data_IF_360028390830
#
_entry.id   IF_360028390830
#
_cell.length_a   1.000
_cell.length_b   1.000
_cell.length_c   1.000
_cell.angle_alpha   90.00
_cell.angle_beta   90.00
_cell.angle_gamma   90.00
#
_symmetry.space_group_name_H-M   'P 1'
#
loop_
_entity.id
_entity.type
_entity.pdbx_description
1 polymer ?
#
# COMPACT_ATOMS: atom_id res chain seq x y z
N UNK A 1 15.88 57.97 24.92
CA UNK A 1 16.96 57.09 24.05
C UNK A 1 16.63 55.64 24.34
N UNK A 2 15.38 55.16 24.14
CA UNK A 2 14.80 53.83 24.89
C UNK A 2 14.17 53.39 23.63
N UNK A 3 13.65 53.49 22.33
CA UNK A 3 12.96 52.76 21.49
C UNK A 3 13.81 51.98 20.48
N UNK A 4 15.24 52.34 19.96
CA UNK A 4 15.45 51.51 19.04
C UNK A 4 15.90 50.10 19.38
N UNK A 5 16.06 49.53 20.32
CA UNK A 5 16.49 48.22 20.81
C UNK A 5 15.58 46.86 20.71
N UNK A 6 14.17 47.38 20.43
CA UNK A 6 12.90 46.91 20.44
C UNK A 6 12.55 46.16 19.26
N UNK A 7 12.73 46.88 18.42
CA UNK A 7 12.70 46.68 16.60
C UNK A 7 13.33 45.59 16.01
N UNK A 8 14.92 45.75 16.39
CA UNK A 8 15.55 44.69 15.65
C UNK A 8 15.47 43.28 16.19
N UNK A 9 14.88 43.25 17.20
CA UNK A 9 14.27 41.93 17.77
C UNK A 9 13.48 41.01 17.65
N UNK A 10 12.43 41.98 17.11
CA UNK A 10 11.33 41.27 16.45
C UNK A 10 11.15 40.76 15.04
N UNK A 11 12.18 41.66 14.42
CA UNK A 11 12.48 41.37 12.96
C UNK A 11 13.09 39.70 13.01
N UNK A 12 14.15 40.03 14.10
CA UNK A 12 14.61 38.40 13.83
C UNK A 12 14.10 37.26 13.97
N UNK A 13 13.28 37.48 15.15
CA UNK A 13 11.97 36.19 15.40
C UNK A 13 11.53 36.01 14.20
N UNK A 14 10.38 37.11 13.39
CA UNK A 14 9.90 36.84 12.76
C UNK A 14 10.48 36.47 11.09
N UNK A 15 11.34 36.71 10.85
CA UNK A 15 12.24 36.43 9.45
C UNK A 15 12.94 34.55 9.75
N UNK A 16 13.47 34.16 11.34
CA UNK A 16 13.53 32.92 11.31
C UNK A 16 12.07 31.55 11.45
N UNK A 17 10.90 32.58 11.67
CA UNK A 17 9.82 31.45 11.78
C UNK A 17 9.20 31.55 11.05
N UNK A 18 9.65 32.33 9.63
CA UNK A 18 9.27 32.58 7.85
C UNK A 18 9.61 31.65 7.26
N UNK A 19 11.02 31.41 7.96
CA UNK A 19 12.40 30.51 7.36
C UNK A 19 12.07 29.02 7.51
N UNK A 20 11.58 28.90 8.99
CA UNK A 20 10.82 27.82 8.98
C UNK A 20 9.75 26.73 8.59
N UNK A 21 8.99 27.69 8.27
CA UNK A 21 7.49 27.79 8.16
C UNK A 21 7.79 27.37 6.27
N UNK A 22 8.83 27.96 5.43
CA UNK A 22 8.80 27.76 4.22
C UNK A 22 9.24 26.51 4.04
N UNK A 23 10.73 25.77 4.95
CA UNK A 23 11.13 24.81 4.58
C UNK A 23 10.09 23.49 4.90
N UNK A 24 9.42 23.72 5.95
CA UNK A 24 8.12 22.26 6.23
C UNK A 24 7.00 22.53 5.47
N UNK A 25 7.18 23.31 4.47
CA UNK A 25 6.20 23.46 3.22
C UNK A 25 6.92 23.05 2.26
N UNK A 26 7.80 22.92 1.96
CA UNK A 26 8.91 22.54 0.71
C UNK A 26 8.95 20.82 0.81
N UNK A 27 9.11 20.81 2.40
CA UNK A 27 9.40 18.92 2.71
C UNK A 27 7.98 18.35 2.52
N UNK A 28 6.79 19.22 2.69
CA UNK A 28 5.72 18.55 2.45
C UNK A 28 5.47 17.77 1.09
N UNK A 29 5.32 19.28 0.31
CA UNK A 29 5.09 19.61 -1.16
C UNK A 29 5.81 18.02 -1.64
N UNK A 30 7.66 18.11 -1.01
CA UNK A 30 8.17 16.50 -1.84
C UNK A 30 7.62 15.32 -1.56
N UNK A 31 7.28 15.14 -0.23
CA UNK A 31 6.66 14.12 0.02
C UNK A 31 5.19 13.51 -0.70
N UNK A 32 4.39 14.57 -0.86
CA UNK A 32 3.46 14.57 -1.60
C UNK A 32 3.50 14.38 -2.94
N UNK A 33 4.58 14.48 -3.68
CA UNK A 33 5.37 14.51 -5.21
C UNK A 33 5.64 12.95 -5.14
N UNK A 34 6.23 12.51 -3.98
CA UNK A 34 6.71 11.01 -4.25
C UNK A 34 5.41 9.88 -4.00
N UNK A 35 4.33 10.55 -3.32
CA UNK A 35 3.21 9.32 -3.03
C UNK A 35 2.22 9.91 -4.50
N UNK A 36 2.32 10.53 -5.15
CA UNK A 36 1.51 10.89 -6.36
C UNK A 36 2.04 10.18 -7.86
N UNK A 37 3.52 9.77 -7.44
CA UNK A 37 4.17 8.91 -8.89
C UNK A 37 3.75 7.52 -8.83
N UNK A 38 2.87 6.79 -8.03
CA UNK A 38 3.09 5.72 -7.70
C UNK A 38 2.20 5.01 -8.93
N UNK A 39 2.55 3.88 -9.57
CA UNK A 39 1.63 3.62 -10.81
C UNK A 39 0.63 2.41 -10.16
N UNK A 40 -0.43 2.57 -10.91
CA UNK A 40 -1.18 1.37 -10.04
C UNK A 40 -1.63 0.50 -11.73
N UNK A 41 -1.11 -0.75 -11.20
CA UNK A 41 -1.47 -2.39 -12.10
C UNK A 41 -2.64 -3.13 -11.52
N UNK A 42 -3.23 -3.27 -12.56
CA UNK A 42 -4.30 -4.17 -12.88
C UNK A 42 -3.76 -5.62 -13.29
N UNK A 43 -4.03 -6.83 -12.47
CA UNK A 43 -3.69 -8.50 -12.83
C UNK A 43 -5.24 -8.98 -13.28
N UNK A 44 -4.81 -9.58 -14.12
CA UNK A 44 -6.12 -10.45 -14.77
C UNK A 44 -6.71 -11.74 -13.50
N UNK A 45 -7.97 -12.06 -13.43
CA UNK A 45 -8.32 -13.04 -12.41
C UNK A 45 -7.92 -14.43 -12.45
N UNK A 46 -7.60 -14.61 -11.15
CA UNK A 46 -6.87 -15.68 -10.84
C UNK A 46 -8.39 -17.13 -10.17
N UNK A 47 -8.50 -17.69 -11.05
CA UNK A 47 -9.59 -19.10 -10.90
C UNK A 47 -8.18 -19.95 -9.51
N UNK A 48 -8.89 -20.17 -8.79
CA UNK A 48 -8.58 -21.15 -7.30
C UNK A 48 -9.16 -22.11 -7.53
N UNK A 49 -8.44 -23.54 -7.72
CA UNK A 49 -9.38 -24.47 -7.80
C UNK A 49 -9.40 -25.25 -6.19
N UNK A 50 -10.67 -25.70 -5.78
CA UNK A 50 -10.67 -26.23 -4.57
C UNK A 50 -9.54 -27.15 -4.31
N UNK A 51 -8.93 -26.77 -2.71
CA UNK A 51 -8.21 -27.82 -1.76
C UNK A 51 -6.72 -28.45 -2.80
N UNK A 52 -6.57 -27.44 -4.02
CA UNK A 52 -5.51 -27.31 -5.07
C UNK A 52 -4.26 -26.91 -4.15
N UNK A 53 -2.95 -27.13 -4.56
CA UNK A 53 -2.07 -26.63 -4.19
C UNK A 53 -2.33 -24.72 -4.13
N UNK A 54 -1.40 -24.03 -3.55
CA UNK A 54 -1.68 -22.57 -3.82
C UNK A 54 -1.09 -22.11 -5.42
N UNK A 55 -2.30 -20.94 -5.47
CA UNK A 55 -1.66 -20.43 -7.19
C UNK A 55 -1.55 -18.94 -6.67
N UNK A 56 -0.01 -18.96 -7.80
CA UNK A 56 0.71 -17.54 -7.92
C UNK A 56 -0.59 -16.66 -8.33
N UNK A 57 -0.55 -15.14 -7.36
CA UNK A 57 -1.35 -14.53 -7.29
C UNK A 57 -0.63 -13.08 -8.26
N UNK A 58 0.30 -12.57 -7.32
CA UNK A 58 1.56 -11.80 -7.94
C UNK A 58 2.38 -12.63 -7.99
N UNK A 59 3.66 -12.03 -8.80
CA UNK A 59 5.32 -12.67 -9.17
C UNK A 59 5.69 -11.47 -8.04
N UNK A 60 6.49 -11.95 -7.28
CA UNK A 60 7.57 -11.16 -6.19
C UNK A 60 8.17 -9.50 -7.55
N UNK A 61 7.36 -8.70 -6.55
CA UNK A 61 8.41 -7.41 -7.87
C UNK A 61 8.81 -6.18 -6.17
N UNK A 62 10.04 -6.18 -6.33
CA UNK A 62 10.92 -4.95 -5.40
C UNK A 62 10.11 -3.69 -6.13
N UNK A 63 9.47 -2.95 -6.94
CA UNK A 63 8.88 -2.24 -6.64
C UNK A 63 7.42 -1.82 -6.59
N UNK A 64 7.06 -3.27 -6.06
CA UNK A 64 5.76 -2.78 -5.00
C UNK A 64 5.14 -2.62 -3.70
N UNK A 65 4.73 -1.23 -3.68
CA UNK A 65 5.02 -0.64 -2.51
C UNK A 65 3.24 -1.00 -1.67
N UNK A 66 2.45 -1.94 -2.30
CA UNK A 66 1.44 -2.87 -1.88
C UNK A 66 0.62 -3.33 -2.98
N UNK A 67 -0.42 -4.06 -2.36
CA UNK A 67 -0.95 -4.87 -3.39
C UNK A 67 -2.53 -4.57 -2.53
N UNK A 68 -3.95 -4.63 -3.39
CA UNK A 68 -4.78 -5.61 -3.15
C UNK A 68 -5.27 -6.60 -3.83
N UNK A 69 -5.87 -7.53 -3.21
CA UNK A 69 -6.46 -8.43 -3.27
C UNK A 69 -8.40 -8.58 -2.92
N UNK A 70 -8.67 -9.10 -3.75
CA UNK A 70 -10.68 -8.84 -3.27
C UNK A 70 -10.80 -10.87 -4.36
N UNK A 71 -11.38 -11.61 -2.96
CA UNK A 71 -12.48 -12.51 -3.45
C UNK A 71 -13.71 -12.00 -3.92
N UNK A 72 -13.42 -12.33 -5.65
CA UNK A 72 -14.53 -12.48 -6.61
C UNK A 72 -15.67 -13.48 -6.21
N UNK A 73 -15.62 -14.32 -5.32
CA UNK A 73 -16.08 -15.92 -5.40
C UNK A 73 -17.82 -14.83 -4.52
N UNK A 74 -18.63 -15.87 -4.15
CA UNK A 74 -19.80 -15.62 -3.57
C UNK A 74 -20.12 -16.15 -2.48
N UNK A 75 -19.27 -17.57 -2.12
CA UNK A 75 -19.68 -18.79 -0.94
C UNK A 75 -18.34 -18.91 -0.23
N UNK A 76 -16.82 -19.12 -0.99
CA UNK A 76 -15.68 -19.91 -0.09
C UNK A 76 -15.20 -18.35 -0.10
N UNK A 77 -14.02 -18.83 1.32
CA UNK A 77 -13.60 -18.23 1.75
C UNK A 77 -12.04 -18.11 0.65
N UNK A 78 -11.26 -17.17 0.52
CA UNK A 78 -9.78 -17.54 0.26
C UNK A 78 -8.79 -16.97 1.25
N UNK A 79 -7.83 -17.35 0.84
CA UNK A 79 -6.57 -17.35 1.92
C UNK A 79 -5.46 -16.87 1.08
N UNK A 80 -4.62 -15.92 1.62
CA UNK A 80 -3.73 -14.92 0.61
C UNK A 80 -2.68 -15.10 1.33
N UNK A 81 -1.86 -15.21 1.11
CA UNK A 81 0.30 -15.05 1.74
C UNK A 81 0.97 -15.53 0.74
N UNK A 82 2.06 -16.34 1.44
CA UNK A 82 3.27 -16.89 0.98
C UNK A 82 3.09 -18.32 0.34
N UNK A 83 3.53 -18.77 -0.42
CA UNK A 83 3.26 -20.08 -0.79
C UNK A 83 3.17 -21.52 0.09
N UNK A 84 3.36 -21.56 2.01
CA UNK A 84 2.99 -22.10 2.94
C UNK A 84 1.29 -22.18 3.00
N UNK A 85 0.42 -21.23 2.61
CA UNK A 85 -0.83 -20.77 2.92
C UNK A 85 -1.37 -22.45 2.53
N UNK A 86 -2.46 -22.41 3.48
CA UNK A 86 -3.63 -23.72 3.68
C UNK A 86 -4.78 -23.02 4.13
N UNK A 87 -5.58 -23.87 4.27
CA UNK A 87 -6.82 -24.27 4.74
C UNK A 87 -7.04 -23.26 6.23
N UNK A 88 -5.79 -23.18 6.94
CA UNK A 88 -5.38 -23.00 8.31
C UNK A 88 -4.64 -21.58 8.23
N UNK A 89 -3.91 -21.41 7.24
CA UNK A 89 -2.98 -20.55 7.33
C UNK A 89 -3.34 -19.49 6.28
N UNK A 90 -2.99 -18.12 6.53
CA UNK A 90 -2.97 -17.14 5.83
C UNK A 90 -4.05 -16.22 6.00
N UNK A 91 -3.60 -14.93 5.17
CA UNK A 91 -5.50 -14.15 5.36
C UNK A 91 -6.62 -14.74 5.04
N UNK A 92 -7.45 -14.54 5.63
CA UNK A 92 -8.13 -15.13 4.96
C UNK A 92 -9.37 -13.77 4.49
N UNK A 93 -10.22 -13.76 3.42
CA UNK A 93 -10.94 -13.13 2.60
C UNK A 93 -12.55 -13.33 2.40
N UNK A 94 -12.93 -13.02 2.84
CA UNK A 94 -14.69 -13.34 2.80
C UNK A 94 -15.14 -13.46 1.40
N UNK A 95 -16.73 -14.14 0.86
CA UNK A 95 -16.70 -13.61 -0.43
C UNK A 95 -16.93 -12.52 -0.32
N UNK A 96 -16.64 -11.92 -1.70
CA UNK A 96 -17.01 -10.15 -2.15
C UNK A 96 -16.27 -9.23 -0.98
N UNK A 97 -15.03 -9.90 -0.25
CA UNK A 97 -14.15 -9.11 0.19
C UNK A 97 -12.79 -8.74 0.00
N UNK A 98 -12.27 -7.84 0.66
CA UNK A 98 -10.84 -7.80 0.03
C UNK A 98 -10.08 -7.34 1.04
N UNK A 99 -8.44 -7.75 0.90
CA UNK A 99 -7.63 -7.54 1.86
C UNK A 99 -6.33 -6.50 1.15
N UNK A 100 -5.37 -5.88 1.96
CA UNK A 100 -4.04 -5.61 1.54
C UNK A 100 -3.00 -5.75 1.91
N UNK A 101 -2.02 -5.25 1.31
CA UNK A 101 -1.17 -6.70 1.40
C UNK A 101 0.28 -5.11 1.13
N UNK A 102 0.98 -5.20 2.69
CA UNK A 102 2.43 -4.17 1.83
C UNK A 102 3.82 -4.87 1.76
N UNK A 103 3.79 -6.01 0.97
CA UNK A 103 4.88 -6.92 0.68
C UNK A 103 5.65 -6.82 -0.88
N UNK A 104 7.01 -7.12 -0.72
CA UNK A 104 7.62 -7.18 -2.06
C UNK A 104 7.45 -8.88 -3.04
N UNK A 105 7.46 -9.72 -1.95
CA UNK A 105 7.39 -10.86 -2.26
C UNK A 105 6.00 -11.69 -3.01
N UNK A 106 6.15 -13.13 -3.89
CA UNK A 106 5.55 -13.40 -4.24
C UNK A 106 3.94 -13.43 -3.48
N UNK A 107 2.85 -13.04 -4.31
CA UNK A 107 1.44 -13.50 -3.02
C UNK A 107 1.26 -14.61 -4.01
N UNK A 108 0.15 -15.65 -2.97
CA UNK A 108 -0.16 -16.92 -3.49
C UNK A 108 -1.80 -16.61 -3.05
N UNK A 109 -2.78 -17.78 -3.55
CA UNK A 109 -4.00 -18.05 -3.20
C UNK A 109 -4.28 -19.25 -3.37
N UNK A 110 -4.99 -19.82 -2.17
CA UNK A 110 -5.71 -20.96 -1.80
C UNK A 110 -7.26 -21.04 -1.18
N UNK A 111 -8.02 -21.59 -1.83
CA UNK A 111 -9.59 -22.06 -1.07
C UNK A 111 -9.56 -23.63 -0.77
N UNK A 112 -10.17 -23.59 0.09
CA UNK A 112 -11.06 -25.06 0.27
C UNK A 112 -11.93 -25.43 -0.93
N UNK A 113 -12.70 -24.18 -0.73
CA UNK A 113 -14.28 -24.99 -2.19
C UNK A 113 -13.87 -24.73 -3.33
N UNK A 114 -12.79 -23.88 -3.79
CA UNK A 114 -12.33 -22.85 -5.11
C UNK A 114 -13.53 -21.20 -4.87
N UNK A 115 -12.58 -20.60 -5.51
CA UNK A 115 -12.92 -19.50 -5.69
C UNK A 115 -12.42 -18.73 -7.07
N UNK A 116 -12.68 -17.59 -6.98
CA UNK A 116 -12.01 -16.42 -8.08
C UNK A 116 -11.28 -15.51 -7.17
N UNK A 117 -9.53 -14.78 -7.49
CA UNK A 117 -9.28 -14.04 -6.93
C UNK A 117 -8.84 -12.74 -7.66
N UNK A 118 -8.95 -11.75 -7.91
CA UNK A 118 -8.53 -10.47 -8.61
C UNK A 118 -7.45 -9.87 -7.58
N UNK A 119 -5.91 -9.66 -7.80
CA UNK A 119 -5.34 -8.41 -7.37
C UNK A 119 -4.70 -7.30 -8.23
N UNK A 120 -4.36 -6.20 -7.95
CA UNK A 120 -4.17 -4.81 -8.24
C UNK A 120 -3.07 -4.87 -7.18
N UNK A 121 -1.39 -4.17 -7.59
CA UNK A 121 -0.49 -3.78 -7.15
C UNK A 121 -0.24 -2.09 -7.34
N UNK A 122 0.20 -1.77 -6.73
CA UNK A 122 0.60 0.12 -6.37
C UNK A 122 2.45 -0.26 -6.46
N UNK A 123 2.87 0.22 -7.40
CA UNK A 123 4.29 0.08 -8.19
C UNK A 123 4.62 1.63 -7.47
N UNK A 124 6.14 1.76 -7.15
CA UNK A 124 7.26 2.75 -7.60
C UNK A 124 7.42 3.16 -9.35
N UNK A 125 7.43 4.42 -9.33
CA UNK A 125 8.04 4.26 -10.74
C UNK A 125 9.77 4.00 -11.34
#
# INVERSE_FOLDING_TARGET
MKRTKMSLTLAFATGLLAALCAKAALAHEANLGNNLAQNYVSHPDVAIVGAAAPAVLLAANSARVSAVCQNLGTTNVARVGDSSISAAQGTAISPGGAATFDITGALYGFSQGGTSLNCAEIIRP
#
